data_IF_085571604762
#
_entry.id   IF_085571604762
#
_cell.length_a   1.000
_cell.length_b   1.000
_cell.length_c   1.000
_cell.angle_alpha   90.00
_cell.angle_beta   90.00
_cell.angle_gamma   90.00
#
_symmetry.space_group_name_H-M   'P 1'
#
loop_
_entity.id
_entity.type
_entity.pdbx_description
1 polymer ?
#
# COMPACT_ATOMS: atom_id res chain seq x y z
N UNK A 1 13.48 -0.63 6.22
CA UNK A 1 12.32 -0.81 7.11
C UNK A 1 11.04 -0.86 6.86
N UNK A 2 10.49 -1.83 7.22
CA UNK A 2 8.52 -2.48 6.71
C UNK A 2 7.83 -1.59 6.97
N UNK A 3 6.67 -1.61 6.09
CA UNK A 3 5.70 -0.90 6.16
C UNK A 3 5.21 -0.93 7.07
N UNK A 4 4.30 -0.38 7.80
CA UNK A 4 3.15 0.12 9.16
C UNK A 4 1.96 -0.46 8.59
N UNK A 5 1.46 -2.06 9.54
CA UNK A 5 -0.05 -1.95 9.45
C UNK A 5 -0.33 -2.21 10.89
N UNK A 6 -1.41 -1.32 10.84
CA UNK A 6 -2.04 -0.79 12.08
C UNK A 6 -3.76 -1.14 12.42
N UNK A 7 -4.03 -2.23 13.20
CA UNK A 7 -5.54 -2.31 12.89
C UNK A 7 -5.83 -1.35 13.98
N UNK A 8 -7.25 -0.96 13.55
CA UNK A 8 -7.94 0.75 14.41
C UNK A 8 -9.15 -0.02 15.11
N UNK A 9 -9.73 -0.95 14.35
CA UNK A 9 -10.95 -1.24 14.96
C UNK A 9 -11.28 -2.94 14.50
N UNK A 10 -11.78 -3.24 15.38
CA UNK A 10 -12.59 -4.68 14.76
C UNK A 10 -14.43 -5.00 15.45
N UNK A 11 -14.96 -4.56 14.24
CA UNK A 11 -16.57 -4.94 15.41
C UNK A 11 -17.34 -6.65 15.27
N UNK A 12 -17.23 -7.28 16.22
CA UNK A 12 -17.21 -8.60 16.75
C UNK A 12 -18.72 -9.17 15.74
N UNK A 13 -19.94 -8.41 15.70
CA UNK A 13 -21.16 -8.72 15.40
C UNK A 13 -21.27 -9.02 13.91
N UNK A 14 -20.41 -8.24 12.72
CA UNK A 14 -20.24 -8.16 11.55
C UNK A 14 -18.69 -9.04 11.18
N UNK A 15 -17.45 -9.10 12.00
CA UNK A 15 -16.54 -9.47 11.56
C UNK A 15 -15.84 -8.55 10.90
N UNK A 16 -16.17 -7.55 10.47
CA UNK A 16 -15.46 -6.13 10.36
C UNK A 16 -14.01 -5.71 10.62
N UNK A 17 -12.75 -5.48 10.12
CA UNK A 17 -11.64 -5.05 10.51
C UNK A 17 -11.68 -3.67 10.13
N UNK A 18 -10.91 -2.90 10.69
CA UNK A 18 -11.04 -1.41 10.11
C UNK A 18 -8.88 -1.40 10.27
N UNK A 19 -8.89 -0.84 9.35
CA UNK A 19 -7.17 -0.41 9.85
C UNK A 19 -6.67 0.40 9.07
N UNK A 20 -5.26 1.07 9.15
CA UNK A 20 -4.46 1.83 8.38
C UNK A 20 -3.10 1.32 7.87
N UNK A 21 -2.77 1.43 6.74
CA UNK A 21 -1.45 1.85 6.07
C UNK A 21 -0.51 2.51 6.16
N UNK A 22 0.71 2.48 6.59
CA UNK A 22 1.51 3.50 6.08
C UNK A 22 2.82 3.04 5.57
N UNK A 23 3.01 3.78 4.42
CA UNK A 23 5.09 3.40 3.81
C UNK A 23 5.75 4.36 4.47
N UNK A 24 6.15 3.75 5.31
CA UNK A 24 7.45 4.19 6.22
C UNK A 24 8.46 4.65 5.73
N UNK A 25 8.80 4.71 3.91
CA UNK A 25 9.89 5.32 3.37
C UNK A 25 9.29 4.57 1.83
N UNK A 26 10.95 5.09 1.44
CA UNK A 26 10.81 4.92 -0.14
C UNK A 26 11.30 3.11 -0.14
N UNK A 27 10.87 2.72 -0.87
CA UNK A 27 10.79 1.26 -0.80
C UNK A 27 11.67 1.15 -2.50
N UNK A 28 12.51 0.13 -2.74
CA UNK A 28 13.08 0.07 -3.68
C UNK A 28 12.37 -0.89 -4.54
N UNK A 29 12.03 -0.09 -5.66
CA UNK A 29 11.02 -0.56 -6.96
C UNK A 29 12.10 -1.40 -8.07
N UNK A 30 11.78 -2.58 -8.94
CA UNK A 30 12.39 -3.10 -9.60
C UNK A 30 13.01 -2.21 -10.80
N UNK A 31 13.68 -1.79 -11.58
CA UNK A 31 14.04 -1.39 -12.81
C UNK A 31 13.70 -1.98 -14.27
N UNK A 32 12.62 -1.07 -14.42
CA UNK A 32 11.88 -1.14 -15.71
C UNK A 32 10.49 -0.43 -16.63
N UNK A 33 10.53 -0.26 -17.75
CA UNK A 33 9.54 1.22 -17.71
C UNK A 33 8.48 0.33 -17.52
N UNK A 34 7.46 1.50 -17.09
CA UNK A 34 6.17 1.32 -16.62
C UNK A 34 6.13 1.58 -14.77
N UNK A 35 5.16 1.49 -14.16
CA UNK A 35 4.56 1.75 -12.97
C UNK A 35 5.15 0.55 -12.26
N UNK A 36 5.79 0.16 -11.25
CA UNK A 36 6.61 -1.07 -10.78
C UNK A 36 5.99 -1.16 -9.44
N UNK A 37 5.88 -2.64 -9.15
CA UNK A 37 4.58 -3.21 -7.78
C UNK A 37 5.91 -3.92 -6.72
N UNK A 38 5.65 -3.47 -5.62
CA UNK A 38 6.00 -4.52 -4.71
C UNK A 38 4.33 -5.35 -3.66
N UNK A 39 4.33 -6.19 -3.74
CA UNK A 39 3.41 -7.16 -2.87
C UNK A 39 3.65 -7.56 -2.00
N UNK A 40 3.04 -7.06 -0.82
CA UNK A 40 2.80 -7.53 0.79
C UNK A 40 1.84 -8.26 1.09
N UNK A 41 1.85 -9.05 1.88
CA UNK A 41 0.54 -10.12 2.60
C UNK A 41 0.90 -10.01 4.01
N UNK A 42 -0.27 -9.79 4.41
CA UNK A 42 -0.31 -9.67 5.90
C UNK A 42 -1.13 -11.17 6.07
N UNK A 43 -0.64 -12.05 7.06
CA UNK A 43 -1.73 -13.31 7.68
C UNK A 43 -2.53 -12.53 8.80
N UNK A 44 -4.06 -12.53 8.75
CA UNK A 44 -4.69 -12.21 9.82
C UNK A 44 -5.57 -12.80 10.22
N UNK A 45 -5.46 -13.66 11.93
CA UNK A 45 -6.36 -14.85 12.16
C UNK A 45 -7.13 -14.16 13.19
N UNK A 46 -8.21 -14.57 12.87
CA UNK A 46 -9.44 -14.36 13.84
C UNK A 46 -9.64 -15.00 14.60
N UNK A 47 -9.68 -14.90 16.30
CA UNK A 47 -10.12 -16.08 17.38
C UNK A 47 -11.30 -15.67 17.78
N UNK A 48 -12.27 -16.30 18.36
CA UNK A 48 -13.84 -16.31 19.34
C UNK A 48 -13.22 -16.98 20.81
N UNK A 49 -14.33 -16.20 21.54
CA UNK A 49 -14.52 -16.34 22.86
C UNK A 49 -14.14 -18.14 23.26
N UNK A 50 -14.47 -19.10 22.33
CA UNK A 50 -14.34 -20.77 22.55
C UNK A 50 -12.76 -20.94 22.04
N UNK A 51 -11.99 -20.16 21.70
CA UNK A 51 -10.49 -20.22 20.73
C UNK A 51 -10.58 -21.06 19.57
N UNK A 52 -11.42 -20.97 18.92
CA UNK A 52 -11.52 -21.23 17.35
C UNK A 52 -11.23 -20.19 17.20
N UNK A 53 -10.72 -20.76 15.62
CA UNK A 53 -9.88 -19.86 14.90
C UNK A 53 -9.68 -19.94 13.34
N UNK A 54 -10.00 -18.43 12.55
CA UNK A 54 -10.11 -18.70 11.05
C UNK A 54 -8.90 -18.01 10.50
N UNK A 55 -8.39 -17.76 9.67
CA UNK A 55 -7.07 -17.29 8.75
C UNK A 55 -6.98 -16.65 7.30
N UNK A 56 -7.35 -15.68 7.30
CA UNK A 56 -7.03 -15.09 5.58
C UNK A 56 -6.25 -14.37 5.45
N UNK A 57 -6.14 -13.32 4.50
CA UNK A 57 -4.90 -12.35 3.80
C UNK A 57 -5.64 -11.05 3.71
N UNK A 58 -4.53 -10.29 4.23
CA UNK A 58 -4.88 -9.11 3.74
C UNK A 58 -3.58 -8.35 2.83
N UNK A 59 -3.62 -8.46 1.48
CA UNK A 59 -2.85 -7.77 0.54
C UNK A 59 -2.87 -7.07 0.11
N UNK A 60 -1.49 -5.60 0.02
CA UNK A 60 -1.59 -4.42 -0.22
C UNK A 60 -0.13 -4.43 -1.48
N UNK A 61 -0.59 -4.34 -2.49
CA UNK A 61 0.32 -3.73 -3.80
C UNK A 61 0.84 -2.04 -3.53
N UNK A 62 2.04 -2.23 -3.36
CA UNK A 62 2.41 -0.33 -3.44
C UNK A 62 2.88 -0.65 -4.49
N UNK A 63 2.39 0.43 -5.60
CA UNK A 63 2.95 1.30 -6.81
C UNK A 63 3.79 2.34 -7.02
N UNK A 64 5.10 2.43 -7.87
CA UNK A 64 5.60 3.04 -7.96
C UNK A 64 4.97 4.50 -8.85
N UNK A 65 5.16 5.38 -9.09
CA UNK A 65 4.54 6.41 -10.12
C UNK A 65 5.54 6.66 -11.14
N UNK A 66 4.63 7.55 -12.10
CA UNK A 66 6.01 7.79 -13.58
C UNK A 66 6.10 9.18 -13.35
N UNK A 67 7.37 9.46 -12.89
CA UNK A 67 7.35 11.02 -13.83
C UNK A 67 6.87 11.52 -14.77
N UNK A 68 5.98 12.64 -14.97
CA UNK A 68 5.33 13.46 -15.73
C UNK A 68 6.28 14.42 -16.34
N UNK A 69 6.89 14.58 -17.40
CA UNK A 69 7.49 15.80 -18.07
C UNK A 69 6.58 16.34 -18.71
N UNK A 70 7.03 18.05 -18.41
CA UNK A 70 5.35 19.19 -19.17
C UNK A 70 6.82 19.79 -20.29
N UNK A 71 6.49 20.21 -21.07
CA UNK A 71 6.57 20.54 -22.25
C UNK A 71 7.19 22.12 -21.26
N UNK A 72 8.81 22.87 -22.07
CA UNK A 72 9.56 23.81 -21.49
C UNK A 72 9.02 24.94 -22.61
N UNK A 73 8.27 26.24 -23.01
CA UNK A 73 8.15 27.31 -23.94
C UNK A 73 8.74 28.14 -24.00
N UNK A 74 9.81 28.06 -25.05
CA UNK A 74 10.80 29.44 -25.09
C UNK A 74 10.23 30.62 -25.71
N UNK A 75 9.83 31.48 -24.99
CA UNK A 75 8.87 32.55 -25.81
C UNK A 75 10.12 33.78 -25.69
N UNK A 76 11.09 33.15 -26.56
CA UNK A 76 12.37 34.63 -27.08
C UNK A 76 12.27 34.99 -28.43
N UNK A 77 11.19 35.76 -28.65
CA UNK A 77 11.36 36.41 -29.77
C UNK A 77 12.47 37.74 -29.77
N UNK A 78 13.50 37.53 -30.15
CA UNK A 78 14.31 38.04 -30.50
C UNK A 78 13.80 39.35 -31.45
N UNK A 79 14.06 40.35 -31.37
CA UNK A 79 13.53 42.14 -32.04
C UNK A 79 15.18 42.14 -32.64
#
# INVERSE_FOLDING_TARGET
>A
FGNTLTITNYNATTGVISYSYTLNGTDTHPTGANANSISESFTVTATDSNNSSATGSLDVNVVDDVPKANDDTNEQVAS
#
